data_IF_889433196818
#
_entry.id   IF_889433196818
#
_cell.length_a   1.000
_cell.length_b   1.000
_cell.length_c   1.000
_cell.angle_alpha   90.00
_cell.angle_beta   90.00
_cell.angle_gamma   90.00
#
_symmetry.space_group_name_H-M   'P 1'
#
loop_
_entity.id
_entity.type
_entity.pdbx_description
1 polymer ?
#
# COMPACT_ATOMS: atom_id res chain seq x y z
N UNK A 1 -22.87 -13.86 -2.83
CA UNK A 1 -21.45 -13.08 -2.95
C UNK A 1 -20.61 -14.10 -1.64
N UNK A 2 -20.56 -14.17 -0.52
CA UNK A 2 -20.12 -14.26 0.72
C UNK A 2 -20.08 -16.52 0.50
N UNK A 3 -20.90 -16.61 0.40
CA UNK A 3 -21.28 -18.62 0.19
C UNK A 3 -19.66 -19.01 -0.58
N UNK A 4 -19.57 -18.42 -2.06
CA UNK A 4 -18.69 -18.86 -2.90
C UNK A 4 -17.12 -18.52 -2.10
N UNK A 5 -16.92 -17.26 -1.52
CA UNK A 5 -15.52 -17.47 -0.97
C UNK A 5 -15.31 -18.37 0.20
N UNK A 6 -16.55 -19.13 0.94
CA UNK A 6 -16.38 -19.98 2.14
C UNK A 6 -16.17 -21.37 1.33
N UNK A 7 -16.55 -21.39 0.19
CA UNK A 7 -16.72 -22.41 -0.76
C UNK A 7 -15.26 -22.74 -1.42
N UNK A 8 -13.88 -21.59 -1.35
CA UNK A 8 -12.83 -21.68 -2.29
C UNK A 8 -11.90 -22.51 -1.44
N UNK A 9 -12.01 -24.13 -2.42
CA UNK A 9 -10.62 -24.78 -1.86
C UNK A 9 -9.11 -24.35 -1.49
N UNK A 10 -8.56 -24.55 -0.44
CA UNK A 10 -7.15 -24.96 -0.23
C UNK A 10 -6.76 -25.28 -1.09
N UNK A 11 -6.75 -25.49 -2.27
CA UNK A 11 -5.83 -25.59 -3.81
C UNK A 11 -5.96 -24.27 -4.42
N UNK A 12 -6.82 -23.65 -4.00
CA UNK A 12 -7.02 -22.15 -4.93
C UNK A 12 -6.51 -21.24 -4.02
N UNK A 13 -5.97 -21.35 -2.95
CA UNK A 13 -5.41 -20.81 -2.17
C UNK A 13 -4.01 -20.83 -1.90
N UNK A 14 -3.39 -22.11 -2.61
CA UNK A 14 -1.97 -21.85 -2.55
C UNK A 14 -1.15 -21.27 -3.10
N UNK A 15 0.12 -21.49 -2.84
CA UNK A 15 1.08 -20.48 -3.24
C UNK A 15 1.39 -19.90 -4.46
N UNK A 16 1.46 -21.11 -5.18
CA UNK A 16 1.45 -20.57 -6.53
C UNK A 16 0.17 -19.33 -7.38
N UNK A 17 -1.05 -19.55 -6.78
CA UNK A 17 -1.90 -19.03 -6.79
C UNK A 17 -2.25 -17.78 -6.26
N UNK A 18 -1.86 -17.42 -5.11
CA UNK A 18 -1.30 -16.46 -4.50
C UNK A 18 -0.47 -15.73 -5.20
N UNK A 19 0.58 -16.30 -5.94
CA UNK A 19 1.73 -15.47 -6.19
C UNK A 19 1.08 -14.55 -7.61
N UNK A 20 0.09 -15.09 -8.29
CA UNK A 20 -0.60 -14.83 -9.49
C UNK A 20 -1.80 -13.78 -8.82
N UNK A 21 -2.16 -13.86 -7.58
CA UNK A 21 -2.95 -12.51 -6.84
C UNK A 21 -2.22 -11.07 -6.68
N UNK A 22 -0.87 -11.26 -6.22
CA UNK A 22 -0.06 -10.77 -6.03
C UNK A 22 0.49 -9.74 -7.02
N UNK A 23 0.84 -10.43 -8.36
CA UNK A 23 0.88 -10.00 -9.73
C UNK A 23 -0.26 -9.04 -10.56
N UNK A 24 -1.51 -9.71 -9.90
CA UNK A 24 -2.86 -8.96 -10.30
C UNK A 24 -2.39 -7.69 -9.57
N UNK A 25 -2.64 -7.62 -8.14
CA UNK A 25 -2.56 -6.16 -7.47
C UNK A 25 -1.35 -5.64 -7.90
N UNK A 26 -0.49 -5.93 -7.90
CA UNK A 26 0.89 -5.09 -8.45
C UNK A 26 0.67 -4.57 -9.37
N UNK A 27 0.17 -4.80 -10.66
CA UNK A 27 0.23 -4.20 -11.82
C UNK A 27 -0.94 -3.43 -12.03
N UNK A 28 -2.05 -3.79 -11.07
CA UNK A 28 -3.45 -2.28 -11.21
C UNK A 28 -2.98 -1.68 -9.96
N UNK A 29 -2.35 -1.49 -9.44
CA UNK A 29 -2.59 -0.49 -7.91
C UNK A 29 -1.18 0.26 -9.35
N UNK A 30 -0.22 -0.46 -9.63
CA UNK A 30 0.26 0.44 -10.87
C UNK A 30 -0.48 1.34 -11.84
N UNK A 31 -1.18 0.67 -12.55
CA UNK A 31 -2.11 1.56 -13.50
C UNK A 31 -2.85 2.47 -12.88
N UNK A 32 -3.12 2.51 -12.08
CA UNK A 32 -3.83 3.50 -10.96
C UNK A 32 -3.03 4.73 -10.80
N UNK A 33 -2.15 4.57 -10.73
CA UNK A 33 -0.62 5.76 -10.90
C UNK A 33 -0.17 5.99 -12.29
N UNK A 34 -0.72 5.34 -13.18
CA UNK A 34 -0.39 6.22 -14.18
C UNK A 34 0.61 4.95 -15.63
N UNK A 35 1.12 3.82 -14.71
CA UNK A 35 1.76 2.96 -14.97
C UNK A 35 1.40 2.23 -16.37
N UNK A 36 2.38 1.75 -17.31
CA UNK A 36 1.45 1.24 -18.60
C UNK A 36 2.07 -0.18 -19.22
N UNK A 37 2.30 -0.81 -18.03
CA UNK A 37 2.39 -2.32 -18.21
C UNK A 37 1.38 -2.80 -18.08
N UNK A 38 1.21 -3.99 -18.95
CA UNK A 38 0.04 -5.13 -18.98
C UNK A 38 0.93 -6.02 -18.13
N UNK A 39 -0.41 -7.42 -17.27
CA UNK A 39 -0.41 -8.29 -16.24
C UNK A 39 0.33 -9.34 -17.29
N UNK A 40 0.35 -9.68 -18.57
CA UNK A 40 0.94 -10.85 -19.30
C UNK A 40 2.60 -10.39 -19.62
N UNK A 41 2.89 -8.76 -19.61
CA UNK A 41 4.33 -8.21 -19.74
C UNK A 41 5.06 -8.33 -18.38
N UNK A 42 4.19 -8.48 -17.37
CA UNK A 42 5.02 -8.86 -16.25
C UNK A 42 4.64 -9.82 -15.66
N UNK A 43 3.99 -11.13 -16.00
CA UNK A 43 4.23 -12.30 -15.53
C UNK A 43 5.47 -12.62 -16.66
N UNK A 44 5.57 -12.42 -18.04
CA UNK A 44 6.13 -13.29 -18.79
C UNK A 44 8.09 -12.00 -17.85
N UNK A 45 7.95 -11.10 -17.36
CA UNK A 45 9.18 -10.00 -16.45
C UNK A 45 9.80 -11.40 -15.53
N UNK A 46 8.46 -11.92 -14.64
CA UNK A 46 8.73 -12.21 -13.24
C UNK A 46 9.12 -13.73 -13.70
N UNK A 47 8.76 -14.44 -14.60
CA UNK A 47 8.95 -16.20 -14.77
C UNK A 47 10.08 -16.19 -15.78
N UNK A 48 9.94 -15.37 -16.85
CA UNK A 48 11.06 -16.04 -17.32
C UNK A 48 12.29 -14.94 -17.83
N UNK A 49 12.36 -13.83 -17.01
CA UNK A 49 13.63 -12.78 -17.41
C UNK A 49 13.19 -11.39 -18.08
N UNK A 50 12.38 -11.78 -19.08
CA UNK A 50 12.26 -11.00 -20.08
C UNK A 50 12.13 -9.87 -19.30
N UNK A 51 13.11 -8.24 -20.16
CA UNK A 51 13.35 -7.08 -19.65
C UNK A 51 12.47 -6.35 -20.22
N UNK A 52 11.27 -5.57 -20.21
CA UNK A 52 10.82 -4.50 -20.59
C UNK A 52 11.75 -3.02 -20.15
N UNK A 53 11.14 -1.66 -20.59
CA UNK A 53 11.68 -0.64 -20.39
C UNK A 53 11.96 -0.27 -18.98
N UNK A 54 12.91 0.04 -18.56
CA UNK A 54 13.48 -0.52 -17.21
C UNK A 54 12.60 0.29 -16.48
N UNK A 55 12.67 1.46 -16.40
CA UNK A 55 11.54 2.34 -15.11
C UNK A 55 10.16 2.06 -15.38
N UNK A 56 9.77 1.40 -16.29
CA UNK A 56 7.99 0.38 -15.19
C UNK A 56 8.43 -0.57 -14.73
N UNK A 57 8.87 -1.75 -14.85
CA UNK A 57 9.55 -2.84 -14.25
C UNK A 57 10.06 -3.07 -12.62
N UNK A 58 10.72 -1.71 -12.89
CA UNK A 58 11.86 -1.58 -10.91
C UNK A 58 10.32 -1.11 -9.89
N UNK A 59 9.15 -0.23 -10.40
CA UNK A 59 8.29 0.64 -9.92
C UNK A 59 7.60 -0.73 -9.33
N UNK A 60 6.88 -1.34 -10.25
CA UNK A 60 6.44 -2.62 -10.23
C UNK A 60 6.95 -3.76 -9.42
N UNK A 61 8.13 -3.81 -9.69
CA UNK A 61 8.82 -5.26 -8.82
C UNK A 61 9.33 -4.79 -7.20
N UNK A 62 8.86 -3.63 -6.83
CA UNK A 62 9.15 -2.83 -5.43
C UNK A 62 7.96 -2.99 -5.22
N UNK A 63 6.94 -2.66 -5.67
CA UNK A 63 5.46 -2.95 -5.61
C UNK A 63 4.95 -4.16 -5.02
N UNK A 64 5.53 -5.15 -5.60
CA UNK A 64 5.23 -7.03 -6.02
C UNK A 64 5.92 -7.56 -4.63
N UNK A 65 7.61 -6.95 -4.23
CA UNK A 65 8.06 -7.14 -3.20
C UNK A 65 7.46 -6.44 -1.56
N UNK A 66 6.79 -5.64 -1.88
CA UNK A 66 6.26 -4.94 -0.84
C UNK A 66 5.27 -5.60 -0.12
N UNK A 67 4.34 -6.29 -1.20
CA UNK A 67 3.21 -7.31 -0.84
C UNK A 67 3.38 -8.87 -0.15
N UNK A 68 4.46 -8.83 -1.47
CA UNK A 68 5.20 -10.23 -0.50
C UNK A 68 5.49 -10.11 0.71
N UNK A 69 6.55 -9.07 1.05
CA UNK A 69 6.65 -8.85 2.28
C UNK A 69 5.46 -8.86 3.43
N UNK A 70 4.57 -7.72 2.87
CA UNK A 70 3.55 -7.32 3.71
C UNK A 70 2.56 -8.80 4.25
N UNK A 71 2.55 -9.42 3.57
CA UNK A 71 1.72 -11.02 3.72
C UNK A 71 2.65 -11.89 4.66
N UNK A 72 3.62 -11.45 5.41
CA UNK A 72 4.49 -12.30 5.52
C UNK A 72 4.29 -11.98 7.00
N UNK A 73 3.97 -10.49 7.46
CA UNK A 73 4.37 -9.89 8.92
C UNK A 73 3.53 -9.44 9.23
N UNK A 74 3.22 -9.36 10.33
CA UNK A 74 1.78 -8.55 11.26
C UNK A 74 2.17 -6.92 11.02
N UNK A 75 0.90 -6.31 11.04
CA UNK A 75 0.90 -5.18 10.57
C UNK A 75 1.15 -4.18 11.59
N UNK A 76 2.01 -3.75 11.83
CA UNK A 76 2.52 -3.15 12.88
C UNK A 76 3.74 -1.56 12.51
N UNK A 77 3.70 -0.95 13.11
CA UNK A 77 4.39 0.38 12.84
C UNK A 77 5.90 0.36 12.25
N UNK A 78 6.74 -0.41 12.71
CA UNK A 78 7.76 -1.02 11.75
C UNK A 78 7.35 -2.05 10.75
N UNK A 79 6.67 -2.51 10.52
CA UNK A 79 6.22 -3.21 9.19
C UNK A 79 5.31 -2.13 8.00
N UNK A 80 4.85 -1.32 8.67
CA UNK A 80 4.74 0.05 7.74
C UNK A 80 5.66 0.45 7.11
N UNK A 81 6.22 1.16 8.10
CA UNK A 81 7.28 1.87 7.77
C UNK A 81 8.67 1.19 6.30
N UNK A 82 8.65 -0.33 6.85
CA UNK A 82 9.31 -1.28 5.73
C UNK A 82 8.76 -1.26 4.51
N UNK A 83 7.74 -1.73 4.79
CA UNK A 83 6.11 -1.67 3.33
C UNK A 83 6.91 -0.26 2.32
N UNK A 84 6.70 0.89 3.32
CA UNK A 84 6.69 2.37 2.37
C UNK A 84 8.13 2.43 2.01
N UNK A 85 9.37 2.00 2.97
CA UNK A 85 10.56 1.75 2.61
C UNK A 85 11.03 0.94 1.02
N UNK A 86 9.95 0.17 0.55
CA UNK A 86 10.21 -0.91 -0.53
C UNK A 86 9.26 -0.33 -1.31
N UNK A 87 8.12 0.08 -1.24
CA UNK A 87 7.21 0.92 -2.29
C UNK A 87 8.06 1.67 -2.85
N UNK A 88 8.78 2.68 -2.17
CA UNK A 88 9.45 3.99 -2.65
C UNK A 88 11.11 3.58 -3.03
N UNK A 89 11.41 2.87 -3.12
CA UNK A 89 12.94 2.51 -3.15
C UNK A 89 13.03 2.94 -4.54
N UNK A 90 12.40 3.22 -5.52
CA UNK A 90 12.79 3.97 -7.37
C UNK A 90 12.04 5.10 -7.16
N UNK A 91 10.98 5.34 -6.09
CA UNK A 91 10.26 6.95 -6.33
C UNK A 91 10.82 7.81 -5.11
N UNK A 92 11.62 7.35 -3.97
CA UNK A 92 12.08 8.38 -3.01
C UNK A 92 13.45 8.67 -3.15
N UNK A 93 14.18 9.55 -2.50
CA UNK A 93 15.54 9.47 -2.16
C UNK A 93 15.74 8.84 -0.81
N UNK A 94 16.29 8.03 -0.52
CA UNK A 94 16.84 7.54 0.16
C UNK A 94 16.59 7.45 1.98
N UNK A 95 16.92 8.37 2.25
CA UNK A 95 16.98 9.72 3.53
C UNK A 95 15.05 10.21 3.50
N UNK A 96 14.16 9.81 2.60
CA UNK A 96 12.83 9.86 2.98
C UNK A 96 11.88 8.39 2.82
N UNK A 97 12.51 7.50 2.13
CA UNK A 97 11.83 6.16 2.32
C UNK A 97 11.64 5.27 3.82
N UNK A 98 10.49 5.26 4.35
CA UNK A 98 10.34 4.42 5.25
C UNK A 98 10.29 5.62 6.28
N UNK A 99 10.10 6.82 6.17
CA UNK A 99 10.04 8.06 7.28
C UNK A 99 9.10 8.69 7.26
N UNK A 100 8.46 8.92 8.45
CA UNK A 100 6.94 9.58 8.63
C UNK A 100 7.41 11.44 8.22
N UNK A 101 6.49 11.66 7.76
CA UNK A 101 6.32 13.07 6.90
C UNK A 101 6.69 14.03 8.52
N UNK A 102 7.51 15.36 7.90
CA UNK A 102 7.65 16.08 9.09
C UNK A 102 7.12 17.60 8.78
N UNK A 103 6.21 17.44 7.15
CA UNK A 103 5.69 18.83 6.75
C UNK A 103 3.84 18.46 6.77
N UNK A 104 3.28 19.90 6.52
CA UNK A 104 2.03 19.57 6.26
C UNK A 104 2.20 18.81 5.14
N UNK A 105 0.63 17.88 4.79
CA UNK A 105 0.41 17.43 3.59
C UNK A 105 -1.33 17.77 2.91
N UNK A 106 -1.52 17.78 2.08
CA UNK A 106 -2.80 18.28 2.06
C UNK A 106 -3.05 17.29 0.68
N UNK A 107 -4.39 17.07 0.23
CA UNK A 107 -4.72 16.52 -1.26
C UNK A 107 -5.41 17.75 -1.97
N UNK A 108 -4.90 18.11 -3.68
CA UNK A 108 -5.45 19.06 -3.91
C UNK A 108 -5.94 18.70 -5.38
N UNK A 109 -7.42 19.17 -5.79
CA UNK A 109 -8.12 18.65 -7.20
C UNK A 109 -7.76 19.41 -8.33
N UNK A 110 -7.58 18.94 -9.49
CA UNK A 110 -6.96 19.48 -11.05
C UNK A 110 -7.08 20.31 -11.09
N UNK A 111 -8.29 21.53 -10.76
CA UNK A 111 -8.12 22.60 -10.40
C UNK A 111 -7.78 23.35 -9.29
N UNK A 112 -6.46 23.03 -8.88
CA UNK A 112 -5.62 23.35 -7.53
C UNK A 112 -6.51 23.89 -6.40
N UNK A 113 -7.82 23.34 -6.29
CA UNK A 113 -8.51 23.45 -4.71
C UNK A 113 -7.81 22.65 -3.45
N UNK A 114 -7.75 22.98 -2.21
CA UNK A 114 -7.24 21.84 -1.41
C UNK A 114 -8.66 20.95 -1.06
N UNK A 115 -8.54 19.81 -1.29
CA UNK A 115 -9.48 18.74 -1.07
C UNK A 115 -9.68 18.27 0.57
N UNK A 116 -8.31 18.23 0.62
CA UNK A 116 -8.30 17.42 2.30
C UNK A 116 -6.99 17.82 2.58
N UNK A 117 -6.81 18.04 3.79
CA UNK A 117 -5.69 18.83 5.18
C UNK A 117 -5.71 17.42 6.02
N UNK A 118 -4.10 16.93 5.84
CA UNK A 118 -3.77 15.89 6.61
C UNK A 118 -3.49 16.52 8.44
N UNK A 119 -4.06 15.44 9.18
CA UNK A 119 -3.55 16.03 10.69
C UNK A 119 -1.87 16.77 10.47
N UNK A 120 -1.68 17.79 11.44
CA UNK A 120 -0.46 18.14 11.46
C UNK A 120 0.39 17.31 11.81
N UNK A 121 1.59 17.26 11.05
CA UNK A 121 2.83 16.51 11.42
C UNK A 121 3.37 16.57 13.12
N UNK A 122 2.69 17.50 13.90
CA UNK A 122 3.19 17.57 15.59
C UNK A 122 2.51 16.49 16.43
N UNK A 123 1.05 16.00 15.82
CA UNK A 123 -0.03 15.26 16.62
C UNK A 123 0.28 14.04 15.62
N UNK A 124 1.12 13.78 14.33
CA UNK A 124 0.91 12.42 13.80
C UNK A 124 1.54 11.12 14.75
N UNK A 125 2.61 11.49 15.61
CA UNK A 125 2.51 10.62 16.55
C UNK A 125 1.32 9.83 17.43
N UNK A 126 0.80 10.42 17.89
CA UNK A 126 -0.65 10.27 18.45
C UNK A 126 -1.74 9.44 17.91
N UNK A 127 -1.80 10.46 16.73
CA UNK A 127 -2.78 9.73 15.65
C UNK A 127 -2.11 8.31 15.24
N UNK A 128 -0.94 7.92 15.04
CA UNK A 128 -1.18 7.18 14.84
C UNK A 128 -0.85 5.92 15.63
N UNK A 129 -0.67 6.34 16.70
CA UNK A 129 -0.81 5.66 17.89
C UNK A 129 -1.73 4.78 18.53
N UNK A 130 -3.37 5.96 18.03
CA UNK A 130 -4.40 5.41 18.54
C UNK A 130 -4.72 4.74 17.41
N UNK A 131 -4.11 4.72 16.27
CA UNK A 131 -4.51 3.70 14.86
C UNK A 131 -4.06 2.06 15.15
N UNK A 132 -2.66 2.47 15.48
CA UNK A 132 -2.29 0.81 16.23
C UNK A 132 -2.59 0.32 17.61
N UNK A 133 -3.46 1.07 18.34
CA UNK A 133 -4.14 0.81 19.84
C UNK A 133 -5.65 -0.05 18.99
N UNK A 134 -6.15 0.58 18.42
CA UNK A 134 -7.38 0.09 17.47
C UNK A 134 -7.28 -1.05 16.64
N UNK A 135 -6.44 -1.27 15.65
CA UNK A 135 -5.77 -2.58 14.92
C UNK A 135 -5.75 -3.60 15.93
N UNK A 136 -4.90 -3.36 17.31
CA UNK A 136 -4.59 -4.37 17.76
C UNK A 136 -6.18 -5.00 18.54
N UNK A 137 -6.83 -4.01 19.11
CA UNK A 137 -7.61 -4.23 19.62
C UNK A 137 -8.95 -5.07 18.19
N UNK A 138 -8.56 -4.81 17.33
CA UNK A 138 -9.37 -5.32 16.22
C UNK A 138 -8.87 -6.82 15.61
N UNK A 139 -7.97 -6.80 15.85
CA UNK A 139 -7.13 -8.10 15.55
C UNK A 139 -7.16 -9.27 16.50
N UNK A 140 -7.56 -9.26 18.36
CA UNK A 140 -7.64 -10.11 19.06
C UNK A 140 -9.02 -9.86 19.37
N UNK A 141 -10.40 -9.25 18.95
CA UNK A 141 -11.47 -9.68 18.77
C UNK A 141 -12.00 -10.70 17.89
N UNK A 142 -12.86 -11.31 18.06
CA UNK A 142 -13.46 -12.49 17.53
C UNK A 142 -14.84 -11.74 16.54
N UNK A 143 -14.44 -11.81 15.52
CA UNK A 143 -15.23 -10.93 14.48
C UNK A 143 -15.28 -11.85 13.45
N UNK A 144 -17.11 -10.84 13.08
CA UNK A 144 -17.14 -12.16 11.69
C UNK A 144 -16.42 -11.57 10.27
N UNK A 145 -17.02 -12.68 8.97
CA UNK A 145 -16.21 -11.78 7.73
C UNK A 145 -16.58 -10.62 7.50
N UNK A 146 -17.61 -10.73 7.63
CA UNK A 146 -18.40 -8.85 7.37
C UNK A 146 -17.68 -7.83 8.50
N UNK A 147 -17.64 -8.11 9.35
CA UNK A 147 -17.36 -7.33 10.45
C UNK A 147 -15.62 -6.71 10.06
N UNK A 148 -15.12 -7.95 9.87
CA UNK A 148 -13.47 -7.73 9.66
C UNK A 148 -12.87 -7.14 8.30
N UNK A 149 -14.03 -7.13 7.07
CA UNK A 149 -14.15 -6.29 6.15
C UNK A 149 -14.37 -5.20 6.15
N UNK A 150 -15.74 -4.67 7.33
CA UNK A 150 -15.85 -3.69 7.78
C UNK A 150 -15.16 -2.79 8.55
N UNK A 151 -14.23 -3.25 9.04
CA UNK A 151 -13.65 -2.56 9.98
C UNK A 151 -12.01 -2.81 9.57
N UNK A 152 -11.28 -3.74 8.10
CA UNK A 152 -9.81 -3.37 7.67
C UNK A 152 -10.64 -2.40 6.38
N UNK A 153 -11.84 -1.96 6.15
CA UNK A 153 -11.95 -0.39 4.94
C UNK A 153 -12.02 0.41 5.81
N UNK A 154 -12.79 0.18 7.22
CA UNK A 154 -12.70 1.74 8.23
C UNK A 154 -10.83 2.05 8.36
N UNK A 155 -10.07 1.17 9.14
CA UNK A 155 -8.35 1.11 8.86
C UNK A 155 -7.84 1.95 8.27
N UNK A 156 -8.53 1.42 6.92
CA UNK A 156 -7.67 1.67 5.35
C UNK A 156 -7.81 3.17 5.09
N UNK A 157 -9.23 3.67 5.64
CA UNK A 157 -9.61 5.38 5.52
C UNK A 157 -9.08 5.83 6.61
N UNK A 158 -9.02 5.38 7.56
CA UNK A 158 -8.11 6.46 8.57
C UNK A 158 -6.43 6.40 8.59
N UNK A 159 -5.78 5.10 8.25
CA UNK A 159 -4.66 5.54 7.53
C UNK A 159 -4.50 6.22 6.54
N UNK A 160 -5.21 6.48 5.24
CA UNK A 160 -5.19 7.29 4.22
C UNK A 160 -5.28 8.84 4.28
N UNK A 161 -6.56 9.14 5.68
CA UNK A 161 -6.41 10.39 6.51
C UNK A 161 -5.05 10.74 6.99
N UNK A 162 -4.47 9.48 7.73
CA UNK A 162 -3.53 10.64 8.78
C UNK A 162 -2.55 10.62 7.76
N UNK A 163 -2.26 9.72 6.54
CA UNK A 163 -0.81 10.32 5.54
C UNK A 163 -0.03 10.60 5.98
N UNK A 164 0.93 9.00 6.85
CA UNK A 164 1.70 9.12 7.85
C UNK A 164 3.27 9.55 7.16
N UNK A 165 3.35 8.79 5.64
CA UNK A 165 3.86 8.75 4.81
C UNK A 165 4.21 9.70 3.86
N UNK A 166 5.20 10.09 2.92
CA UNK A 166 5.80 10.85 2.14
C UNK A 166 5.69 9.97 0.57
N UNK A 167 4.61 10.32 -0.61
CA UNK A 167 4.32 10.20 -1.71
C UNK A 167 5.23 10.99 -3.06
N UNK A 168 5.76 10.25 -4.09
CA UNK A 168 6.20 10.95 -4.84
C UNK A 168 5.59 12.57 -5.30
N UNK A 169 4.53 12.23 -5.21
CA UNK A 169 3.14 13.50 -5.74
C UNK A 169 4.09 14.40 -4.37
N UNK A 170 3.93 14.13 -3.00
CA UNK A 170 3.88 15.65 -2.57
C UNK A 170 5.48 16.25 -3.16
N UNK A 171 6.55 15.25 -3.26
CA UNK A 171 7.96 15.91 -3.71
C UNK A 171 7.77 16.97 -4.01
N UNK A 172 6.74 17.21 -5.30
CA UNK A 172 6.96 18.28 -6.28
C UNK A 172 5.96 19.18 -5.87
N UNK A 173 5.46 19.14 -4.74
CA UNK A 173 4.68 20.55 -4.11
C UNK A 173 5.56 21.15 -2.58
N UNK A 174 7.06 20.50 -2.38
CA UNK A 174 7.45 21.25 -1.20
C UNK A 174 8.38 22.35 -1.88
N UNK A 175 8.35 22.80 -3.22
CA UNK A 175 8.63 23.66 -3.67
C UNK A 175 7.65 24.93 -4.29
N UNK A 176 6.53 25.39 -3.38
CA UNK A 176 5.69 26.90 -3.26
C UNK A 176 6.09 27.67 -2.33
#
# INVERSE_FOLDING_TARGET
>A
MFHKFESLKESELSTENFSFYVSVSAVFSSKIEGEGIDLDSFLKHKKLGVSYQHDYTRKIDDLYEAYVFAQNHSLTEKTLSEVHRQISKNLLHTSKQGVYRSGNMFVMTADGKIEYVAPSPYVLKFELSDFFEDLNALLNADLSFEQSLFFASQLHLILVKIHPLKMETDAQRDCL
#
